data_IF_104996789401
#
_entry.id   IF_104996789401
#
_cell.length_a   1.000
_cell.length_b   1.000
_cell.length_c   1.000
_cell.angle_alpha   90.00
_cell.angle_beta   90.00
_cell.angle_gamma   90.00
#
_symmetry.space_group_name_H-M   'P 1'
#
loop_
_entity.id
_entity.type
_entity.pdbx_description
1 polymer ?
#
# COMPACT_ATOMS: atom_id res chain seq x y z
N UNK A 1 -45.83 -39.60 -32.86
CA UNK A 1 -44.54 -40.38 -32.90
C UNK A 1 -44.12 -39.86 -31.41
N UNK A 2 -44.65 -40.80 -30.33
CA UNK A 2 -43.52 -40.57 -29.04
C UNK A 2 -42.24 -41.42 -29.14
N UNK A 3 -41.35 -40.08 -28.59
CA UNK A 3 -40.20 -40.56 -28.23
C UNK A 3 -40.35 -41.43 -26.98
N UNK A 4 -39.49 -42.71 -27.30
CA UNK A 4 -39.18 -43.88 -26.49
C UNK A 4 -38.58 -43.20 -25.13
N UNK A 5 -38.20 -43.83 -24.10
CA UNK A 5 -38.04 -43.54 -22.45
C UNK A 5 -35.95 -43.49 -22.90
N UNK A 6 -36.03 -44.76 -23.75
CA UNK A 6 -34.61 -45.25 -24.25
C UNK A 6 -33.91 -43.89 -25.02
N UNK A 7 -34.61 -43.42 -25.74
CA UNK A 7 -34.20 -42.54 -26.90
C UNK A 7 -33.89 -40.86 -25.92
N UNK A 8 -34.90 -40.74 -25.15
CA UNK A 8 -34.72 -39.51 -24.46
C UNK A 8 -33.56 -39.43 -22.92
N UNK A 9 -33.67 -40.66 -22.72
CA UNK A 9 -32.52 -41.04 -21.50
C UNK A 9 -30.96 -40.94 -22.54
N UNK A 10 -30.91 -41.11 -23.72
CA UNK A 10 -29.67 -41.32 -24.98
C UNK A 10 -29.22 -39.63 -24.81
N UNK A 11 -30.17 -38.93 -25.59
CA UNK A 11 -30.29 -37.45 -25.35
C UNK A 11 -29.76 -36.78 -24.80
N UNK A 12 -30.29 -37.02 -23.33
CA UNK A 12 -29.78 -36.38 -21.52
C UNK A 12 -28.45 -36.71 -21.62
N UNK A 13 -27.62 -38.82 -22.16
CA UNK A 13 -26.75 -38.82 -21.69
C UNK A 13 -25.22 -38.15 -22.41
N UNK A 14 -25.75 -37.45 -23.50
CA UNK A 14 -25.22 -36.98 -24.65
C UNK A 14 -24.51 -35.49 -24.51
N UNK A 15 -26.21 -34.64 -23.97
CA UNK A 15 -26.00 -33.22 -22.95
C UNK A 15 -25.32 -33.37 -22.02
N UNK A 16 -25.09 -34.24 -21.08
CA UNK A 16 -24.15 -34.26 -19.60
C UNK A 16 -22.98 -34.51 -20.29
N UNK A 17 -22.60 -35.09 -21.13
CA UNK A 17 -21.19 -35.31 -21.51
C UNK A 17 -20.81 -34.01 -22.43
N UNK A 18 -21.30 -33.50 -23.11
CA UNK A 18 -21.46 -32.29 -23.98
C UNK A 18 -20.72 -31.14 -23.08
N UNK A 19 -21.90 -31.18 -21.67
CA UNK A 19 -21.59 -30.14 -20.44
C UNK A 19 -20.59 -30.14 -19.90
N UNK A 20 -20.22 -31.40 -19.64
CA UNK A 20 -18.83 -31.79 -19.25
C UNK A 20 -17.61 -32.03 -19.24
N UNK A 21 -17.55 -31.97 -21.13
CA UNK A 21 -16.41 -31.94 -21.78
C UNK A 21 -16.37 -30.26 -21.90
N UNK A 22 -16.97 -29.27 -22.15
CA UNK A 22 -17.31 -27.39 -21.87
C UNK A 22 -16.33 -27.38 -20.34
N UNK A 23 -17.03 -27.78 -19.57
CA UNK A 23 -16.64 -27.68 -18.18
C UNK A 23 -14.89 -28.07 -17.75
N UNK A 24 -14.48 -29.36 -18.26
CA UNK A 24 -13.06 -29.57 -18.56
C UNK A 24 -12.32 -28.57 -19.35
N UNK A 25 -12.55 -28.55 -20.28
CA UNK A 25 -12.16 -27.11 -21.49
C UNK A 25 -12.02 -26.12 -20.60
N UNK A 26 -13.16 -25.62 -19.86
CA UNK A 26 -12.73 -24.25 -19.14
C UNK A 26 -12.20 -24.39 -17.86
N UNK A 27 -11.86 -25.57 -17.31
CA UNK A 27 -10.80 -25.48 -16.66
C UNK A 27 -9.13 -25.70 -16.81
N UNK A 28 -9.58 -26.37 -17.76
CA UNK A 28 -7.72 -26.13 -18.57
C UNK A 28 -7.46 -25.07 -18.77
N UNK A 29 -8.31 -24.22 -19.76
CA UNK A 29 -8.32 -22.95 -20.03
C UNK A 29 -7.82 -21.66 -18.58
N UNK A 30 -8.64 -21.91 -17.49
CA UNK A 30 -8.15 -21.26 -16.17
C UNK A 30 -7.36 -21.65 -15.87
N UNK A 31 -6.78 -22.50 -15.62
CA UNK A 31 -5.34 -23.35 -15.19
C UNK A 31 -4.56 -22.80 -15.87
N UNK A 32 -4.43 -22.97 -17.12
CA UNK A 32 -3.45 -22.83 -18.31
C UNK A 32 -3.11 -21.26 -17.92
N UNK A 33 -4.16 -20.01 -18.70
CA UNK A 33 -4.04 -19.42 -18.44
C UNK A 33 -3.39 -18.40 -16.73
N UNK A 34 -3.71 -18.88 -15.73
CA UNK A 34 -2.93 -18.47 -14.90
C UNK A 34 -1.71 -18.82 -14.95
N UNK A 35 -1.44 -19.64 -15.55
CA UNK A 35 0.42 -19.73 -15.49
C UNK A 35 0.78 -19.57 -16.19
N UNK A 36 0.29 -18.88 -17.72
CA UNK A 36 1.24 -18.16 -18.84
C UNK A 36 1.13 -16.50 -17.88
N UNK A 37 0.40 -16.29 -17.13
CA UNK A 37 0.29 -14.34 -16.69
C UNK A 37 1.17 -14.57 -15.26
N UNK A 38 1.89 -15.87 -15.06
CA UNK A 38 3.11 -15.84 -14.32
C UNK A 38 4.64 -15.42 -14.04
N UNK A 39 4.40 -15.62 -15.93
CA UNK A 39 6.00 -15.08 -16.28
C UNK A 39 6.34 -13.93 -16.57
N UNK A 40 5.46 -12.61 -16.90
CA UNK A 40 5.70 -11.10 -16.90
C UNK A 40 5.38 -10.37 -15.75
N UNK A 41 5.02 -10.66 -14.60
CA UNK A 41 4.97 -9.63 -13.45
C UNK A 41 6.52 -10.05 -13.19
N UNK A 42 7.43 -9.78 -13.47
CA UNK A 42 9.05 -9.88 -12.41
C UNK A 42 8.99 -8.26 -11.40
N UNK A 43 8.01 -9.22 -9.99
CA UNK A 43 7.84 -8.85 -8.52
C UNK A 43 9.53 -8.48 -8.36
N UNK A 44 9.61 -7.47 -8.72
CA UNK A 44 11.02 -6.69 -7.70
C UNK A 44 10.77 -7.43 -6.40
N UNK A 45 11.59 -8.41 -5.93
CA UNK A 45 11.60 -8.74 -4.88
C UNK A 45 12.44 -7.87 -3.97
N UNK A 46 11.24 -7.08 -3.46
CA UNK A 46 12.41 -6.02 -2.25
C UNK A 46 13.40 -7.07 -1.37
N UNK A 47 14.50 -7.44 -1.44
CA UNK A 47 15.04 -8.29 -0.50
C UNK A 47 15.20 -7.54 0.89
N UNK A 48 14.46 -7.89 1.54
CA UNK A 48 14.70 -7.59 3.17
C UNK A 48 15.72 -6.87 3.63
N UNK A 49 17.07 -7.79 3.53
CA UNK A 49 18.71 -7.17 3.80
C UNK A 49 19.10 -6.39 3.12
N UNK A 50 18.22 -4.79 2.21
CA UNK A 50 19.09 -4.00 1.86
C UNK A 50 19.62 -2.95 2.87
N UNK A 51 20.81 -2.54 3.02
CA UNK A 51 21.40 -2.02 3.80
C UNK A 51 20.53 -0.30 3.44
N UNK A 52 20.54 0.68 4.29
CA UNK A 52 19.83 1.74 4.04
C UNK A 52 20.02 2.47 2.90
N UNK A 53 21.56 2.37 2.58
CA UNK A 53 22.38 3.03 1.61
C UNK A 53 21.69 2.66 0.45
N UNK A 54 21.68 1.29 0.25
CA UNK A 54 20.58 0.84 -1.54
C UNK A 54 19.31 1.18 -1.28
N UNK A 55 18.78 1.52 -0.12
CA UNK A 55 17.62 1.58 0.14
C UNK A 55 17.04 3.14 0.08
N UNK A 56 17.66 4.49 -0.41
CA UNK A 56 17.94 5.73 -0.69
C UNK A 56 18.54 5.82 -2.36
N UNK A 57 18.91 4.69 -2.37
CA UNK A 57 19.20 5.05 -3.83
C UNK A 57 18.14 4.86 -4.66
N UNK A 58 17.01 3.94 -4.40
CA UNK A 58 15.89 3.17 -4.49
C UNK A 58 15.15 4.15 -5.10
N UNK A 59 14.70 5.03 -3.44
CA UNK A 59 13.89 5.42 -3.18
C UNK A 59 14.42 7.06 -3.81
N UNK A 60 15.13 7.39 -3.99
CA UNK A 60 15.61 8.31 -4.62
C UNK A 60 15.24 8.38 -6.40
N UNK A 61 15.48 7.24 -7.33
CA UNK A 61 14.91 6.86 -8.04
C UNK A 61 13.85 6.51 -8.49
N UNK A 62 12.65 6.46 -8.12
CA UNK A 62 11.46 5.91 -7.52
C UNK A 62 11.08 7.71 -7.96
N UNK A 63 11.38 8.24 -6.45
CA UNK A 63 10.90 9.39 -6.48
C UNK A 63 11.41 10.79 -7.32
N UNK A 64 12.32 10.37 -8.25
CA UNK A 64 13.55 11.26 -9.10
C UNK A 64 14.04 12.62 -8.36
N UNK A 65 14.49 12.68 -6.86
CA UNK A 65 14.82 13.38 -6.21
C UNK A 65 16.15 13.18 -5.61
N UNK A 66 17.02 14.45 -5.20
CA UNK A 66 18.53 13.69 -4.61
C UNK A 66 18.41 14.24 -3.34
N UNK A 67 17.50 14.02 -2.33
CA UNK A 67 17.10 14.47 -1.06
C UNK A 67 18.00 13.25 0.02
N UNK A 68 18.69 13.58 0.76
CA UNK A 68 19.54 12.89 1.38
C UNK A 68 18.50 12.35 2.81
N UNK A 69 17.92 11.30 2.69
CA UNK A 69 16.53 10.64 3.63
C UNK A 69 17.56 10.31 4.48
N UNK A 70 17.24 10.36 5.99
CA UNK A 70 17.94 10.05 7.36
C UNK A 70 16.46 9.54 8.06
N UNK A 71 17.23 9.00 9.48
CA UNK A 71 16.32 8.21 10.08
C UNK A 71 16.27 7.07 10.43
N UNK A 72 15.16 6.42 9.37
CA UNK A 72 14.89 5.12 9.24
C UNK A 72 14.74 4.53 10.16
N UNK A 73 14.05 4.70 11.34
CA UNK A 73 13.20 4.77 12.55
C UNK A 73 11.81 3.76 12.41
N UNK A 74 11.52 2.71 13.32
CA UNK A 74 9.98 2.10 12.51
C UNK A 74 9.43 2.84 13.50
N UNK A 75 8.14 2.63 13.49
CA UNK A 75 6.78 3.37 14.07
C UNK A 75 6.79 3.18 15.42
N UNK A 76 7.70 1.82 15.84
CA UNK A 76 7.16 1.02 17.03
C UNK A 76 8.36 2.26 17.90
N UNK A 77 9.70 2.45 17.51
CA UNK A 77 10.71 3.31 17.96
C UNK A 77 10.28 5.15 17.81
N UNK A 78 9.47 5.53 16.91
CA UNK A 78 9.10 6.89 16.92
C UNK A 78 7.74 6.78 18.12
N UNK A 79 6.73 5.92 18.02
CA UNK A 79 5.87 6.13 19.08
C UNK A 79 6.44 5.83 20.79
N UNK A 80 7.79 5.24 20.86
CA UNK A 80 8.68 5.91 22.30
C UNK A 80 8.96 7.18 22.28
N UNK A 81 9.34 7.50 21.62
CA UNK A 81 10.72 8.76 20.80
C UNK A 81 10.79 9.37 19.82
N UNK A 82 10.28 10.86 19.25
CA UNK A 82 10.57 11.61 17.93
C UNK A 82 11.65 12.41 18.73
N UNK A 83 12.35 12.63 19.16
CA UNK A 83 13.44 13.06 19.52
C UNK A 83 14.81 13.47 18.87
N UNK A 84 14.89 12.28 17.64
CA UNK A 84 15.85 12.44 16.67
C UNK A 84 15.52 12.88 15.35
N UNK A 85 13.56 13.16 15.19
CA UNK A 85 12.89 13.93 14.35
C UNK A 85 13.93 15.28 14.33
N UNK A 86 14.22 15.97 13.49
CA UNK A 86 14.24 17.38 13.13
C UNK A 86 13.46 18.26 13.27
N UNK A 87 13.59 19.34 13.88
CA UNK A 87 12.19 20.48 13.64
C UNK A 87 11.88 21.31 12.72
N UNK A 88 12.97 20.96 11.61
CA UNK A 88 12.63 21.88 10.38
C UNK A 88 11.82 21.54 9.35
N UNK A 89 11.61 22.24 8.32
CA UNK A 89 11.25 22.01 7.54
C UNK A 89 11.44 20.55 6.25
N UNK A 90 10.60 20.21 6.23
CA UNK A 90 11.03 19.11 5.23
C UNK A 90 9.85 17.96 4.65
N UNK A 91 10.17 16.81 4.24
CA UNK A 91 9.36 16.12 3.95
C UNK A 91 9.93 14.77 4.75
N UNK A 92 8.88 13.92 4.85
CA UNK A 92 9.32 12.18 5.23
C UNK A 92 8.76 11.54 4.44
N UNK A 93 8.57 9.76 4.35
CA UNK A 93 8.06 8.57 4.04
C UNK A 93 7.79 7.49 5.05
N UNK A 94 6.51 7.15 4.24
CA UNK A 94 6.59 6.28 5.60
C UNK A 94 6.48 4.68 4.31
N UNK A 95 7.13 3.75 5.12
CA UNK A 95 8.33 2.58 4.57
C UNK A 95 7.44 1.23 4.70
N UNK A 96 7.01 0.32 3.78
CA UNK A 96 6.97 -0.86 4.67
C UNK A 96 8.10 -1.37 3.88
N UNK A 97 8.88 -2.66 4.44
CA UNK A 97 9.57 -2.89 3.56
C UNK A 97 9.61 -4.81 3.57
N UNK A 98 8.42 -5.39 3.91
CA UNK A 98 8.14 -6.36 3.97
C UNK A 98 7.31 -6.56 2.48
N UNK A 99 7.31 -7.66 1.79
CA UNK A 99 7.06 -7.72 0.31
C UNK A 99 5.87 -9.09 0.76
N UNK A 100 5.17 -9.22 1.48
CA UNK A 100 4.17 -10.46 1.83
C UNK A 100 3.03 -9.32 1.66
N UNK A 101 2.05 -10.13 0.92
CA UNK A 101 0.78 -9.73 1.02
C UNK A 101 0.20 -8.47 2.18
N UNK A 102 -0.03 -7.32 1.78
CA UNK A 102 -0.09 -6.48 3.38
C UNK A 102 -1.59 -7.62 3.46
N UNK A 103 -2.01 -7.34 5.17
CA UNK A 103 -3.43 -7.66 6.39
C UNK A 103 -3.79 -6.20 6.32
N UNK A 104 -4.93 -6.15 5.61
CA UNK A 104 -5.86 -4.79 6.49
C UNK A 104 -6.52 -4.97 7.44
N UNK A 105 -6.77 -4.28 8.49
CA UNK A 105 -7.97 -4.69 9.71
C UNK A 105 -8.96 -3.52 9.34
N UNK A 106 -10.08 -3.93 9.72
CA UNK A 106 -11.66 -3.52 9.74
C UNK A 106 -11.36 -2.34 10.78
N UNK A 107 -10.68 -2.39 11.84
CA UNK A 107 -10.49 -1.63 12.98
C UNK A 107 -9.33 -0.47 12.25
N UNK A 108 -9.15 0.45 12.60
CA UNK A 108 -7.50 1.53 12.68
C UNK A 108 -7.04 2.02 14.49
N UNK A 109 -6.04 1.48 13.94
CA UNK A 109 -5.27 2.28 15.66
C UNK A 109 -5.55 3.35 16.00
N UNK A 110 -5.62 4.11 14.81
CA UNK A 110 -5.53 5.80 14.91
C UNK A 110 -6.97 5.96 14.70
N UNK A 111 -7.62 6.71 15.80
CA UNK A 111 -8.72 6.78 16.66
C UNK A 111 -9.63 7.98 16.88
N UNK A 112 -9.15 9.45 16.37
CA UNK A 112 -9.41 10.63 16.64
C UNK A 112 -10.52 11.07 15.63
N UNK A 113 -11.68 10.79 15.48
CA UNK A 113 -12.24 12.01 14.24
C UNK A 113 -13.18 12.49 14.87
N UNK A 114 -12.57 14.49 14.29
CA UNK A 114 -13.05 15.51 14.58
C UNK A 114 -15.32 15.30 14.66
N UNK A 115 -15.47 14.68 13.58
CA UNK A 115 -17.22 14.68 13.09
C UNK A 115 -17.81 13.51 13.96
N UNK A 116 -18.62 13.61 14.72
CA UNK A 116 -19.32 12.62 15.09
C UNK A 116 -20.15 12.07 13.82
N UNK A 117 -19.82 10.48 13.91
CA UNK A 117 -20.44 9.44 12.70
C UNK A 117 -19.03 9.71 11.56
N UNK A 118 -18.39 9.84 12.09
CA UNK A 118 -17.17 10.00 11.07
C UNK A 118 -16.60 8.50 11.11
N UNK A 119 -16.47 7.59 9.78
CA UNK A 119 -15.29 6.11 10.65
C UNK A 119 -14.06 6.91 10.59
N UNK A 120 -12.92 6.27 11.03
CA UNK A 120 -11.17 6.82 10.93
C UNK A 120 -11.15 5.87 10.12
N UNK A 121 -12.25 4.47 9.65
CA UNK A 121 -11.74 3.89 8.86
C UNK A 121 -12.06 3.86 7.68
N UNK A 122 -11.10 3.42 6.48
CA UNK A 122 -11.53 2.82 5.09
C UNK A 122 -12.29 1.66 4.70
N UNK A 123 -12.74 0.90 4.18
CA UNK A 123 -13.40 -0.18 3.62
C UNK A 123 -12.36 -0.95 3.23
N UNK A 124 -12.10 -2.64 3.28
CA UNK A 124 -11.50 -3.45 3.08
C UNK A 124 -10.73 -3.41 1.78
N UNK A 125 -12.26 -2.98 0.50
CA UNK A 125 -11.93 -2.98 -0.78
C UNK A 125 -11.54 -2.13 -0.76
N UNK A 126 -11.60 -0.97 -0.54
CA UNK A 126 -10.72 0.37 -0.87
C UNK A 126 -9.51 0.21 -0.32
N UNK A 127 -9.55 -0.15 0.61
CA UNK A 127 -7.74 -0.34 0.47
C UNK A 127 -7.31 -1.47 -0.10
N UNK A 128 -7.77 -2.30 -0.24
CA UNK A 128 -7.09 -3.51 -1.36
C UNK A 128 -6.91 -2.61 -2.86
N UNK A 129 -7.82 -2.24 -3.28
CA UNK A 129 -7.98 -1.20 -4.69
C UNK A 129 -6.57 -0.10 -4.57
N UNK A 130 -6.73 0.56 -3.31
CA UNK A 130 -5.58 1.64 -3.13
C UNK A 130 -3.97 1.06 -3.43
N UNK A 131 -3.83 -0.33 -2.56
CA UNK A 131 -2.88 -0.56 -2.35
C UNK A 131 -1.76 -0.67 -3.76
N UNK A 132 -0.41 -0.66 -3.52
CA UNK A 132 0.41 -0.37 -4.86
C UNK A 132 1.49 -1.23 -4.54
N UNK A 133 1.54 -2.64 -5.37
CA UNK A 133 2.46 -3.76 -5.47
C UNK A 133 3.42 -2.66 -5.95
N UNK A 134 4.77 -3.30 -5.31
CA UNK A 134 6.67 -3.25 -6.38
C UNK A 134 6.84 -2.32 -5.96
N UNK A 135 6.78 -1.41 -4.68
CA UNK A 135 7.38 -0.42 -3.76
C UNK A 135 7.23 -0.58 -2.81
N UNK A 136 7.94 -0.03 -1.96
CA UNK A 136 8.12 -0.08 -0.07
C UNK A 136 7.83 1.28 0.22
N UNK A 137 7.12 2.10 -1.29
CA UNK A 137 6.64 3.94 -0.79
C UNK A 137 5.36 3.70 -0.04
N UNK A 138 4.97 4.00 1.12
CA UNK A 138 3.37 3.55 1.15
C UNK A 138 2.72 4.93 1.52
N UNK A 139 4.02 6.04 2.06
CA UNK A 139 3.01 7.24 2.59
C UNK A 139 4.38 8.24 1.75
N UNK A 140 3.87 9.89 1.67
CA UNK A 140 4.58 10.73 1.46
C UNK A 140 4.20 12.05 1.82
N UNK A 141 4.61 12.05 3.02
CA UNK A 141 4.27 13.75 3.78
C UNK A 141 5.50 14.78 3.99
N UNK A 142 4.97 15.72 4.26
CA UNK A 142 5.48 16.75 4.27
C UNK A 142 5.30 17.64 5.47
N UNK A 143 6.43 18.62 6.47
CA UNK A 143 5.50 19.56 7.24
C UNK A 143 6.96 20.56 7.73
N UNK A 144 7.03 21.93 7.83
CA UNK A 144 7.49 23.07 8.48
C UNK A 144 7.75 22.93 9.75
N UNK A 145 8.01 21.49 10.19
CA UNK A 145 8.28 21.17 11.74
C UNK A 145 8.01 19.81 11.51
N UNK A 146 8.83 18.85 11.05
CA UNK A 146 8.62 17.43 11.00
C UNK A 146 8.59 16.77 12.13
N UNK A 147 9.48 16.98 13.03
CA UNK A 147 9.29 16.61 14.75
C UNK A 147 7.74 16.79 14.82
N UNK A 148 7.72 17.69 15.43
CA UNK A 148 5.94 18.04 15.78
C UNK A 148 5.04 17.15 15.27
N UNK A 149 5.40 17.03 13.89
CA UNK A 149 4.55 16.29 12.89
C UNK A 149 4.13 15.30 13.11
N UNK A 150 5.01 14.26 12.96
CA UNK A 150 5.26 12.86 13.52
C UNK A 150 5.24 12.32 14.80
N UNK A 151 5.60 13.45 16.04
CA UNK A 151 4.97 13.32 17.16
C UNK A 151 3.10 13.41 17.25
N UNK A 152 2.97 14.00 16.53
CA UNK A 152 1.42 14.40 16.04
C UNK A 152 1.09 13.05 15.46
N UNK A 153 1.29 12.25 14.49
CA UNK A 153 1.47 10.59 13.75
C UNK A 153 1.14 9.83 14.53
N UNK A 154 2.31 9.71 15.35
CA UNK A 154 2.41 8.63 16.60
C UNK A 154 1.38 8.35 17.46
N UNK A 155 1.33 10.11 18.30
CA UNK A 155 -0.32 9.99 18.90
C UNK A 155 -0.92 9.69 18.23
N UNK A 156 -1.52 10.12 17.16
CA UNK A 156 -3.06 9.52 16.40
C UNK A 156 -2.68 7.79 16.30
N UNK A 157 -1.73 7.61 15.43
CA UNK A 157 -1.82 5.60 15.43
C UNK A 157 -1.63 5.03 17.41
N UNK A 158 -1.71 5.90 18.52
CA UNK A 158 -1.89 5.57 19.26
C UNK A 158 -3.35 5.49 19.76
N UNK A 159 -4.25 6.01 19.27
CA UNK A 159 -5.98 6.49 19.56
C UNK A 159 -5.81 7.49 20.39
N UNK A 160 -4.63 8.04 20.71
CA UNK A 160 -5.22 10.01 21.12
C UNK A 160 -5.30 10.63 20.34
N UNK A 161 -5.53 11.98 20.99
CA UNK A 161 -6.32 13.18 20.42
C UNK A 161 -5.32 13.97 19.40
N UNK A 162 -5.47 13.90 18.33
CA UNK A 162 -4.34 14.26 17.43
C UNK A 162 -4.82 14.23 16.23
N UNK A 163 -4.56 15.86 15.43
CA UNK A 163 -4.60 16.66 14.27
C UNK A 163 -4.08 15.97 13.19
N UNK A 164 -4.34 14.63 12.56
CA UNK A 164 -3.66 14.38 11.43
C UNK A 164 -4.30 13.19 10.70
N UNK A 165 -4.35 14.15 9.44
CA UNK A 165 -5.60 13.69 8.03
C UNK A 165 -4.86 12.91 7.45
N UNK A 166 -3.50 13.29 6.85
CA UNK A 166 -2.77 12.48 6.25
C UNK A 166 -2.10 11.30 6.01
N UNK A 167 -2.06 9.90 5.53
CA UNK A 167 -1.78 8.81 6.11
C UNK A 167 -2.20 7.76 7.33
N UNK A 168 -4.41 7.97 7.31
CA UNK A 168 -4.62 7.12 8.06
C UNK A 168 -4.96 5.92 7.92
N UNK A 169 -4.58 5.75 6.29
CA UNK A 169 -4.75 4.04 5.97
C UNK A 169 -3.43 3.00 6.56
N UNK A 170 -2.60 3.99 7.01
CA UNK A 170 -1.31 3.25 7.50
C UNK A 170 -1.87 2.86 8.69
N UNK A 171 -2.84 2.98 9.69
CA UNK A 171 -3.16 2.38 10.88
C UNK A 171 -4.04 1.91 10.42
N UNK A 172 -4.42 0.73 9.65
CA UNK A 172 -5.46 -0.40 9.36
C UNK A 172 -4.59 -1.45 8.80
N UNK A 173 -3.12 -1.08 8.65
CA UNK A 173 -2.05 -2.48 8.38
C UNK A 173 -1.78 -3.34 10.23
N UNK A 174 -1.71 -4.45 9.81
CA UNK A 174 -1.19 -5.27 10.57
C UNK A 174 -0.24 -5.44 11.19
N UNK A 175 0.88 -4.95 10.56
CA UNK A 175 2.15 -4.72 10.36
C UNK A 175 3.13 -3.09 10.88
N UNK A 176 1.93 -2.71 10.99
CA UNK A 176 2.03 -1.21 10.88
C UNK A 176 3.23 -0.14 11.82
N UNK A 177 3.78 -1.24 13.45
CA UNK A 177 4.38 -1.10 13.81
C UNK A 177 6.36 -1.60 13.04
N UNK A 178 6.68 -2.12 12.40
CA UNK A 178 7.34 -2.40 12.15
C UNK A 178 8.01 -1.23 10.87
N UNK A 179 6.77 -0.83 10.41
CA UNK A 179 7.10 0.20 9.09
C UNK A 179 7.78 0.92 9.67
N UNK A 180 9.30 1.85 8.70
CA UNK A 180 9.89 2.50 8.84
C UNK A 180 10.19 3.96 8.75
N UNK A 181 10.02 4.67 9.12
CA UNK A 181 9.64 6.22 8.70
C UNK A 181 11.44 6.87 8.63
N UNK A 182 11.62 7.27 7.04
CA UNK A 182 12.84 7.74 6.41
C UNK A 182 12.29 9.39 6.58
N UNK A 183 13.12 10.68 6.94
CA UNK A 183 13.08 12.02 6.20
C UNK A 183 14.19 12.68 6.04
N UNK A 184 13.86 13.72 4.79
CA UNK A 184 14.85 14.99 4.71
C UNK A 184 14.52 16.23 4.67
N UNK A 185 15.53 17.16 5.21
CA UNK A 185 15.27 18.57 5.63
C UNK A 185 15.34 18.83 4.08
N UNK A 186 14.68 20.48 3.93
CA UNK A 186 14.80 20.71 2.58
C UNK A 186 14.75 22.89 2.82
N UNK A 187 15.31 23.14 2.35
CA UNK A 187 15.39 24.72 2.41
C UNK A 187 14.49 25.29 1.41
N UNK A 188 13.03 23.91 0.34
CA UNK A 188 12.61 24.42 -0.24
C UNK A 188 11.04 23.98 0.61
N UNK A 189 10.43 25.02 -0.50
CA UNK A 189 8.77 24.75 0.35
C UNK A 189 8.57 23.21 -0.09
N UNK A 190 8.44 22.51 0.99
CA UNK A 190 7.66 21.28 1.95
C UNK A 190 6.78 20.55 0.65
N UNK A 191 5.82 21.60 0.64
CA UNK A 191 4.54 21.24 -0.47
C UNK A 191 5.13 21.03 -1.31
N UNK A 192 6.00 22.05 -2.28
CA UNK A 192 6.04 21.79 -3.44
C UNK A 192 6.88 20.84 -3.88
N UNK A 193 7.87 20.53 -2.87
CA UNK A 193 8.70 18.86 -2.79
C UNK A 193 7.96 17.43 -2.96
N UNK A 194 6.91 17.74 -1.64
CA UNK A 194 6.09 16.81 -1.62
C UNK A 194 5.46 16.00 -2.94
N UNK A 195 4.95 17.81 -3.50
CA UNK A 195 4.04 17.09 -4.64
C UNK A 195 4.47 16.71 -5.89
N UNK A 196 5.84 16.98 -6.08
CA UNK A 196 6.75 16.61 -7.06
C UNK A 196 7.40 15.43 -6.91
N UNK A 197 7.52 15.16 -5.74
CA UNK A 197 7.67 13.49 -5.53
C UNK A 197 6.36 12.44 -5.68
N UNK A 198 5.39 13.00 -5.46
CA UNK A 198 4.06 12.38 -5.61
C UNK A 198 3.99 12.39 -6.87
N UNK A 199 4.08 12.91 -7.68
CA UNK A 199 4.29 13.14 -9.45
C UNK A 199 5.08 12.00 -9.90
N UNK A 200 6.15 12.10 -9.47
CA UNK A 200 7.35 11.20 -9.97
C UNK A 200 6.91 9.91 -9.28
N UNK A 201 6.30 9.81 -7.90
CA UNK A 201 5.71 8.44 -7.96
C UNK A 201 4.37 7.74 -9.37
N UNK A 202 3.76 8.52 -9.38
CA UNK A 202 2.66 8.68 -9.88
C UNK A 202 3.27 8.16 -11.30
N UNK A 203 4.73 8.84 -12.26
CA UNK A 203 4.88 8.63 -13.10
C UNK A 203 5.26 6.66 -13.25
N UNK A 204 6.10 6.31 -12.22
CA UNK A 204 6.61 4.99 -11.96
C UNK A 204 5.50 4.02 -12.24
N UNK A 205 4.21 4.80 -11.54
CA UNK A 205 3.05 3.44 -11.06
C UNK A 205 1.44 3.48 -11.70
N UNK A 206 2.03 3.87 -13.10
CA UNK A 206 0.47 3.69 -14.03
C UNK A 206 -0.29 4.97 -13.65
N UNK A 207 0.07 5.95 -12.65
CA UNK A 207 -0.81 7.22 -12.40
C UNK A 207 -1.34 7.00 -11.44
N UNK A 208 -1.21 6.26 -9.92
CA UNK A 208 -1.62 5.74 -8.58
C UNK A 208 -0.48 6.50 -7.39
N UNK A 209 -0.87 6.96 -6.88
CA UNK A 209 -0.06 7.15 -5.74
C UNK A 209 -0.12 6.70 -4.38
N UNK A 210 1.12 7.26 -4.14
CA UNK A 210 1.37 6.09 -2.90
C UNK A 210 0.13 5.46 -2.27
N UNK A 211 0.25 4.75 -1.41
CA UNK A 211 -1.43 3.79 -1.06
C UNK A 211 -2.11 4.57 0.15
N UNK A 212 -1.23 5.58 0.93
CA UNK A 212 -2.20 6.45 1.71
C UNK A 212 -1.90 7.73 1.65
N UNK A 213 -1.24 8.25 0.36
CA UNK A 213 -1.84 9.44 -0.08
C UNK A 213 -3.20 9.55 -0.91
N UNK A 214 -4.09 10.61 -0.45
CA UNK A 214 -5.60 10.65 -0.65
C UNK A 214 -6.00 11.91 -1.72
N UNK A 215 -4.91 12.27 -1.72
CA UNK A 215 -4.70 13.74 -2.14
C UNK A 215 -3.23 14.02 -3.04
N UNK A 216 -3.38 14.75 -4.14
CA UNK A 216 -2.21 15.39 -4.08
C UNK A 216 -1.45 16.70 -3.51
#
# INVERSE_FOLDING_TARGET
>A
DDITKAELLLLLGVHIIMLLGAFGAFIDDVFLNNNTVKENSASKSYHYNKNNVDMVAEISKELDCTLQFKGFKTIRELKESCSEVPSSNGVYLVLRRNNQQPIFSISSLGGYVKVPNDSPCYSLSYLQEQYVNGTCILYIGKSTNMRSRLRSYMRFGQGKRASHGGGRAIWQMTDVDDFVICWAETLENSRMVEWRMIQAFKLSHEGKRPFANMSD
#
